data_IF_663258737941
#
_entry.id   IF_663258737941
#
_cell.length_a   1.000
_cell.length_b   1.000
_cell.length_c   1.000
_cell.angle_alpha   90.00
_cell.angle_beta   90.00
_cell.angle_gamma   90.00
#
_symmetry.space_group_name_H-M   'P 1'
#
loop_
_entity.id
_entity.type
_entity.pdbx_description
1 polymer ?
#
# COMPACT_ATOMS: atom_id res chain seq x y z
N UNK A 1 -9.94 14.09 2.09
CA UNK A 1 -11.14 13.58 0.74
C UNK A 1 -12.07 12.61 1.39
N UNK A 2 -13.06 13.12 1.08
CA UNK A 2 -14.42 12.41 1.09
C UNK A 2 -14.91 10.95 -0.17
N UNK A 3 -15.15 10.08 0.28
CA UNK A 3 -15.62 9.12 -0.94
C UNK A 3 -17.21 9.15 -1.62
N UNK A 4 -17.72 9.97 -1.04
CA UNK A 4 -18.83 10.00 -1.68
C UNK A 4 -18.71 10.40 -2.84
N UNK A 5 -19.33 9.92 -4.10
CA UNK A 5 -19.40 9.91 -5.32
C UNK A 5 -18.02 9.71 -6.14
N UNK A 6 -16.89 9.02 -5.72
CA UNK A 6 -15.79 8.68 -5.96
C UNK A 6 -15.55 7.71 -6.60
N UNK A 7 -14.59 7.56 -8.06
CA UNK A 7 -13.90 6.05 -8.59
C UNK A 7 -12.59 5.65 -8.10
N UNK A 8 -12.66 4.59 -7.55
CA UNK A 8 -11.65 3.84 -6.56
C UNK A 8 -11.21 2.75 -7.47
N UNK A 9 -9.26 2.94 -8.10
CA UNK A 9 -9.17 2.08 -8.10
C UNK A 9 -8.07 1.02 -7.18
N UNK A 10 -7.82 -0.09 -7.03
CA UNK A 10 -7.56 -0.98 -5.86
C UNK A 10 -6.56 -2.03 -6.15
N UNK A 11 -5.30 -1.96 -6.16
CA UNK A 11 -4.70 -3.20 -6.52
C UNK A 11 -4.33 -4.21 -5.49
N UNK A 12 -4.08 -5.47 -5.96
CA UNK A 12 -3.98 -6.48 -4.52
C UNK A 12 -5.86 -6.54 -4.08
N UNK A 13 -6.59 -6.68 -4.68
CA UNK A 13 -8.06 -5.86 -4.77
C UNK A 13 -8.61 -7.49 -4.07
N UNK A 14 -8.22 -8.44 -4.48
CA UNK A 14 -8.55 -9.98 -3.89
C UNK A 14 -8.01 -10.18 -2.50
N UNK A 15 -6.97 -9.41 -2.02
CA UNK A 15 -6.42 -9.62 -0.35
C UNK A 15 -7.18 -8.87 0.60
N UNK A 16 -6.81 -9.51 2.09
CA UNK A 16 -7.82 -8.70 2.68
C UNK A 16 -7.68 -7.38 2.88
N UNK A 17 -6.45 -6.55 2.86
CA UNK A 17 -6.61 -5.13 3.04
C UNK A 17 -7.40 -4.37 2.02
N UNK A 18 -7.13 -4.95 0.54
CA UNK A 18 -8.10 -4.93 -0.75
C UNK A 18 -9.46 -5.04 0.06
N UNK A 19 -9.93 -6.20 -0.25
CA UNK A 19 -11.26 -6.28 0.32
C UNK A 19 -11.91 -5.46 1.15
N UNK A 20 -11.28 -5.00 2.38
CA UNK A 20 -11.63 -4.48 3.17
C UNK A 20 -11.82 -2.76 3.13
N UNK A 21 -10.92 -2.20 2.11
CA UNK A 21 -11.12 -0.74 1.82
C UNK A 21 -11.93 -0.45 0.72
N UNK A 22 -12.30 -1.79 -0.05
CA UNK A 22 -13.37 -1.60 -1.05
C UNK A 22 -14.68 -1.52 -0.21
N UNK A 23 -14.83 -2.66 0.59
CA UNK A 23 -16.20 -2.17 1.28
C UNK A 23 -15.89 -1.17 2.29
N UNK A 24 -15.14 -0.80 2.52
CA UNK A 24 -15.41 0.72 3.50
C UNK A 24 -15.29 1.58 2.76
N UNK A 25 -15.12 2.02 1.53
CA UNK A 25 -15.55 2.79 0.78
C UNK A 25 -16.64 3.49 0.01
N UNK A 26 -17.21 1.86 -0.65
CA UNK A 26 -18.37 1.40 -0.76
C UNK A 26 -19.33 2.34 0.52
N UNK A 27 -19.33 1.43 1.42
CA UNK A 27 -19.92 2.08 2.76
C UNK A 27 -20.17 3.60 3.17
N UNK A 28 -19.05 4.10 2.64
CA UNK A 28 -18.92 5.53 2.49
C UNK A 28 -19.51 6.65 0.89
N UNK A 29 -20.35 5.73 0.66
CA UNK A 29 -20.53 6.09 -0.61
C UNK A 29 -19.92 6.20 -1.91
N UNK A 30 -18.96 6.02 -1.97
CA UNK A 30 -18.15 5.18 -3.33
C UNK A 30 -18.79 4.85 -4.99
N UNK A 31 -18.96 5.85 -5.54
CA UNK A 31 -19.51 5.17 -6.89
C UNK A 31 -19.17 3.93 -7.37
N UNK A 32 -18.00 3.74 -7.72
CA UNK A 32 -17.54 2.73 -8.25
C UNK A 32 -15.75 2.80 -7.77
N UNK A 33 -15.96 0.84 -7.29
CA UNK A 33 -14.55 0.18 -7.09
C UNK A 33 -13.74 -0.71 -8.33
N UNK A 34 -13.25 -0.34 -8.93
CA UNK A 34 -12.37 -1.40 -9.43
C UNK A 34 -10.99 -2.30 -8.67
N UNK A 35 -11.70 -3.11 -8.24
CA UNK A 35 -10.50 -4.20 -7.91
C UNK A 35 -9.31 -4.79 -8.67
N UNK A 36 -8.22 -4.60 -8.54
CA UNK A 36 -7.31 -5.16 -9.48
C UNK A 36 -6.03 -6.35 -8.82
N UNK A 37 -6.01 -7.72 -9.52
CA UNK A 37 -5.26 -8.79 -9.20
C UNK A 37 -5.29 -9.04 -9.83
N UNK A 38 -3.88 -10.13 -10.29
CA UNK A 38 -3.18 -10.91 -11.00
C UNK A 38 -4.21 -12.23 -10.80
N UNK A 39 -4.39 -13.13 -10.17
CA UNK A 39 -5.37 -14.13 -10.35
C UNK A 39 -6.74 -13.03 -10.06
N UNK A 40 -7.39 -14.10 -11.53
CA UNK A 40 -8.56 -13.79 -11.94
C UNK A 40 -9.70 -14.35 -11.39
N UNK A 41 -9.56 -15.52 -10.76
CA UNK A 41 -10.66 -16.13 -10.45
C UNK A 41 -11.00 -15.48 -9.13
N UNK A 42 -9.69 -15.03 -8.37
CA UNK A 42 -10.22 -14.20 -6.61
C UNK A 42 -10.58 -13.12 -7.36
N UNK A 43 -9.87 -12.02 -8.06
CA UNK A 43 -10.48 -11.23 -7.84
C UNK A 43 -11.87 -10.66 -8.64
N UNK A 44 -12.51 -11.86 -9.49
CA UNK A 44 -13.90 -11.82 -9.69
C UNK A 44 -15.02 -12.70 -8.48
N UNK A 45 -14.56 -13.65 -7.44
CA UNK A 45 -15.18 -13.71 -6.59
C UNK A 45 -15.21 -12.22 -5.65
N UNK A 46 -13.86 -12.05 -5.37
CA UNK A 46 -13.83 -10.92 -4.26
C UNK A 46 -14.83 -9.61 -5.04
N UNK A 47 -14.91 -9.64 -6.06
CA UNK A 47 -15.84 -8.28 -7.10
C UNK A 47 -17.45 -8.42 -6.74
N UNK A 48 -17.62 -10.11 -6.96
CA UNK A 48 -18.99 -10.72 -6.78
C UNK A 48 -19.21 -10.76 -5.20
N UNK A 49 -18.64 -10.67 -4.58
CA UNK A 49 -19.11 -10.94 -2.86
C UNK A 49 -19.21 -9.36 -2.81
N UNK A 50 -18.22 -8.22 -3.18
CA UNK A 50 -18.92 -6.89 -2.53
C UNK A 50 -19.81 -6.20 -3.23
N UNK A 51 -19.81 -6.22 -4.67
CA UNK A 51 -20.39 -5.76 -5.60
C UNK A 51 -20.14 -4.68 -6.60
N UNK A 52 -18.84 -5.07 -6.82
CA UNK A 52 -17.98 -3.68 -7.48
C UNK A 52 -17.15 -4.40 -8.72
N UNK A 53 -16.80 -3.60 -9.18
CA UNK A 53 -15.51 -4.30 -10.40
C UNK A 53 -14.46 -4.80 -10.56
N UNK A 54 -14.32 -6.23 -11.40
CA UNK A 54 -13.03 -7.11 -11.34
C UNK A 54 -12.13 -6.72 -12.68
N UNK A 55 -10.77 -6.74 -12.57
CA UNK A 55 -10.00 -6.56 -13.52
C UNK A 55 -8.82 -7.36 -13.33
N UNK A 56 -8.42 -8.07 -14.22
CA UNK A 56 -7.20 -8.68 -14.71
C UNK A 56 -5.99 -8.11 -14.56
N UNK A 57 -5.16 -7.88 -13.78
CA UNK A 57 -3.74 -7.03 -14.35
C UNK A 57 -2.64 -7.42 -13.52
N UNK A 58 -1.32 -7.62 -14.55
CA UNK A 58 -0.11 -7.94 -13.46
C UNK A 58 0.64 -6.28 -13.40
N UNK A 59 0.36 -5.95 -12.06
CA UNK A 59 0.85 -4.90 -11.63
C UNK A 59 2.94 -4.76 -12.24
N UNK A 60 3.12 -5.07 -12.21
CA UNK A 60 4.65 -5.56 -12.64
C UNK A 60 4.74 -5.05 -13.88
N UNK A 61 3.44 -4.75 -14.99
CA UNK A 61 3.90 -4.47 -16.32
C UNK A 61 2.85 -3.78 -16.24
N UNK A 62 3.97 -2.86 -17.32
CA UNK A 62 3.74 -1.24 -16.96
C UNK A 62 2.22 -1.29 -18.00
N UNK A 63 2.61 -2.29 -19.20
CA UNK A 63 1.54 -2.01 -20.40
C UNK A 63 0.10 -2.21 -19.88
N UNK A 64 0.08 -3.38 -19.20
CA UNK A 64 -0.89 -3.85 -18.47
C UNK A 64 -1.97 -2.93 -17.39
N UNK A 65 -0.56 -1.64 -17.03
CA UNK A 65 -1.35 -0.86 -16.04
C UNK A 65 -1.86 0.18 -16.83
N UNK A 66 -1.19 0.71 -17.88
CA UNK A 66 -1.53 1.76 -18.63
C UNK A 66 -2.92 1.02 -19.06
N UNK A 67 -3.33 0.09 -19.92
CA UNK A 67 -4.12 -0.21 -20.19
C UNK A 67 -5.40 -0.56 -19.59
N UNK A 68 -5.20 -0.69 -18.20
CA UNK A 68 -6.76 -0.84 -16.99
C UNK A 68 -6.39 0.62 -16.37
N UNK A 69 -5.70 1.82 -16.48
CA UNK A 69 -5.97 3.03 -16.14
C UNK A 69 -7.26 3.59 -17.37
N UNK A 70 -6.29 3.39 -18.55
CA UNK A 70 -6.88 3.74 -19.82
C UNK A 70 -8.67 3.29 -19.87
N UNK A 71 -8.52 1.88 -19.50
CA UNK A 71 -10.13 1.22 -19.69
C UNK A 71 -11.15 1.62 -18.44
N UNK A 72 -10.35 2.39 -17.26
CA UNK A 72 -10.94 2.94 -16.12
C UNK A 72 -11.51 4.07 -16.72
N UNK A 73 -10.99 4.76 -17.27
CA UNK A 73 -11.39 6.27 -17.34
C UNK A 73 -12.46 6.20 -18.51
N UNK A 74 -12.47 5.40 -19.45
CA UNK A 74 -13.51 4.88 -20.57
C UNK A 74 -14.32 4.32 -20.30
N UNK A 75 -14.50 4.09 -19.19
CA UNK A 75 -15.73 3.23 -18.34
C UNK A 75 -16.52 4.17 -17.24
N UNK A 76 -15.93 4.61 -16.59
CA UNK A 76 -16.05 4.94 -15.31
C UNK A 76 -15.65 6.95 -15.59
N UNK A 77 -15.25 7.40 -16.48
CA UNK A 77 -14.94 8.67 -16.88
C UNK A 77 -13.89 9.71 -15.97
N UNK A 78 -13.79 8.59 -14.61
CA UNK A 78 -12.12 9.19 -13.84
C UNK A 78 -11.59 8.62 -13.18
N UNK A 79 -10.72 8.54 -12.33
CA UNK A 79 -10.37 7.83 -11.33
C UNK A 79 -9.99 9.25 -10.05
N UNK A 80 -10.36 9.06 -8.99
CA UNK A 80 -10.40 10.17 -8.09
C UNK A 80 -9.00 9.34 -6.82
N UNK A 81 -9.04 7.83 -6.88
CA UNK A 81 -8.43 7.56 -5.83
C UNK A 81 -7.59 6.30 -6.78
N UNK A 82 -6.60 6.27 -6.81
CA UNK A 82 -5.58 5.06 -6.72
C UNK A 82 -5.00 4.30 -5.81
N UNK A 83 -5.49 2.95 -5.08
CA UNK A 83 -4.72 2.45 -4.00
C UNK A 83 -3.89 1.58 -4.87
N UNK A 84 -2.43 1.74 -4.87
CA UNK A 84 -1.35 0.64 -5.10
C UNK A 84 -1.04 0.04 -4.09
N UNK A 85 -1.97 -0.99 -3.67
CA UNK A 85 -2.03 -1.98 -2.52
C UNK A 85 -1.71 -3.46 -2.73
N UNK A 86 -1.33 -3.54 -3.99
CA UNK A 86 -0.94 -5.12 -4.63
C UNK A 86 0.64 -5.03 -3.77
N UNK A 87 0.92 -6.08 -3.21
CA UNK A 87 2.13 -6.43 -2.44
C UNK A 87 2.76 -8.11 -1.86
N UNK A 88 4.04 -8.74 -1.84
CA UNK A 88 3.62 -9.94 -1.24
C UNK A 88 4.48 -9.49 -0.18
N UNK A 89 4.91 -10.66 0.81
CA UNK A 89 5.53 -11.34 1.97
C UNK A 89 6.82 -11.16 1.64
N UNK A 90 7.93 -11.31 1.82
CA UNK A 90 9.65 -11.73 1.50
C UNK A 90 9.93 -11.88 2.50
N UNK A 91 11.24 -12.53 3.19
CA UNK A 91 11.91 -13.70 3.41
C UNK A 91 13.41 -13.55 2.52
N UNK A 92 14.25 -13.52 3.68
CA UNK A 92 15.85 -13.80 3.44
C UNK A 92 16.60 -12.50 3.85
N UNK A 93 17.60 -13.19 4.79
CA UNK A 93 18.75 -11.84 5.03
C UNK A 93 19.43 -11.76 3.65
N UNK A 94 20.24 -10.85 3.25
CA UNK A 94 21.22 -10.48 2.68
C UNK A 94 22.59 -11.47 1.72
N UNK A 95 22.65 -12.19 2.55
CA UNK A 95 23.63 -13.46 2.38
C UNK A 95 22.80 -14.62 1.70
N UNK A 96 21.20 -15.03 1.72
CA UNK A 96 20.14 -16.00 1.18
C UNK A 96 18.99 -15.64 0.54
N UNK A 97 19.21 -14.32 0.21
CA UNK A 97 18.13 -13.56 -1.21
C UNK A 97 18.79 -13.72 -1.92
N UNK A 98 18.33 -14.33 -3.10
CA UNK A 98 18.88 -14.54 -4.65
C UNK A 98 18.23 -13.01 -5.24
N UNK A 99 19.49 -12.95 -6.24
CA UNK A 99 18.94 -11.73 -7.08
C UNK A 99 17.71 -11.59 -7.64
N UNK A 100 17.41 -12.55 -7.89
CA UNK A 100 15.96 -12.88 -8.94
C UNK A 100 14.65 -12.55 -7.39
N UNK A 101 14.60 -12.62 -6.49
CA UNK A 101 13.76 -12.32 -5.21
C UNK A 101 13.77 -10.59 -5.13
N UNK A 102 15.14 -10.06 -4.91
CA UNK A 102 15.07 -8.89 -4.92
C UNK A 102 14.68 -8.16 -6.11
N UNK A 103 14.95 -8.53 -7.35
CA UNK A 103 14.32 -7.84 -8.41
C UNK A 103 12.62 -7.95 -8.51
N UNK A 104 12.04 -9.25 -7.88
CA UNK A 104 10.62 -9.13 -7.92
C UNK A 104 10.41 -8.55 -7.00
N UNK A 105 10.62 -7.81 -5.91
CA UNK A 105 10.03 -7.10 -4.95
C UNK A 105 10.26 -6.07 -5.14
N UNK A 106 11.46 -5.39 -5.98
CA UNK A 106 11.65 -4.07 -6.40
C UNK A 106 10.24 -4.01 -7.71
N UNK A 107 10.15 -5.13 -8.36
CA UNK A 107 8.97 -4.67 -9.40
C UNK A 107 7.76 -4.67 -8.78
N UNK A 108 7.32 -5.23 -7.63
CA UNK A 108 6.24 -5.18 -7.31
C UNK A 108 5.81 -3.77 -6.53
N UNK A 109 6.78 -3.84 -5.36
CA UNK A 109 6.72 -3.01 -4.27
C UNK A 109 6.95 -1.38 -4.79
N UNK A 110 7.95 -1.25 -5.50
CA UNK A 110 8.74 0.11 -6.19
C UNK A 110 7.82 0.30 -7.65
N UNK A 111 8.31 -0.60 -8.95
CA UNK A 111 7.89 -0.14 -9.90
C UNK A 111 6.44 -0.12 -10.32
N UNK A 112 5.88 -1.40 -9.69
CA UNK A 112 4.02 -0.79 -9.75
C UNK A 112 3.97 0.47 -9.05
N UNK A 113 4.03 0.98 -8.00
CA UNK A 113 3.43 2.11 -7.57
C UNK A 113 4.41 3.04 -8.53
N UNK A 114 5.38 3.19 -9.72
CA UNK A 114 5.79 4.37 -10.26
C UNK A 114 4.96 3.95 -11.95
N UNK A 115 4.61 2.98 -12.19
CA UNK A 115 3.70 2.58 -13.15
C UNK A 115 2.62 2.91 -12.74
N UNK A 116 2.02 3.26 -12.08
CA UNK A 116 -0.12 3.37 -11.29
C UNK A 116 0.11 4.61 -11.66
N UNK A 117 1.20 5.40 -10.92
CA UNK A 117 1.30 7.27 -10.61
C UNK A 117 1.33 7.77 -12.19
N UNK A 118 2.32 7.20 -13.28
CA UNK A 118 2.58 7.83 -14.45
C UNK A 118 1.53 7.54 -15.31
N UNK A 119 0.61 6.69 -15.49
CA UNK A 119 -0.38 6.56 -15.91
C UNK A 119 -1.83 7.36 -15.52
N UNK A 120 -1.81 7.23 -13.85
CA UNK A 120 -3.34 8.14 -14.02
C UNK A 120 -3.01 9.29 -12.90
N UNK A 121 -1.83 10.27 -13.20
CA UNK A 121 -1.19 11.22 -12.73
C UNK A 121 -1.93 12.22 -13.98
N UNK A 122 -1.80 12.25 -14.85
CA UNK A 122 -2.04 13.23 -16.15
C UNK A 122 -3.17 13.93 -16.13
N UNK A 123 -3.95 12.24 -16.01
CA UNK A 123 -5.92 12.49 -15.80
C UNK A 123 -6.30 13.48 -14.18
N UNK A 124 -5.74 13.29 -13.44
CA UNK A 124 -5.77 13.95 -12.28
C UNK A 124 -5.46 15.15 -12.23
N UNK A 125 -4.08 15.74 -12.76
CA UNK A 125 -3.39 17.31 -12.99
C UNK A 125 -4.45 17.65 -13.54
N UNK A 126 -4.91 17.22 -14.80
CA UNK A 126 -5.62 17.99 -15.53
C UNK A 126 -7.16 18.58 -15.07
N UNK A 127 -7.22 18.25 -14.08
CA UNK A 127 -8.75 17.77 -13.04
C UNK A 127 -8.26 18.93 -11.84
N UNK A 128 -7.09 18.60 -11.50
CA UNK A 128 -7.04 19.39 -10.51
C UNK A 128 -7.00 19.05 -8.87
N UNK A 129 -7.37 17.29 -9.31
CA UNK A 129 -8.03 16.87 -7.78
C UNK A 129 -7.58 15.09 -8.32
N UNK A 130 -6.96 14.58 -7.16
CA UNK A 130 -6.68 13.24 -6.96
C UNK A 130 -6.04 12.88 -5.73
N UNK A 131 -6.25 11.45 -5.50
CA UNK A 131 -5.56 10.89 -4.28
C UNK A 131 -4.75 9.71 -5.03
N UNK A 132 -3.66 9.85 -4.30
CA UNK A 132 -2.74 8.38 -4.37
C UNK A 132 -2.52 7.74 -3.21
N UNK A 133 -3.01 6.47 -2.74
CA UNK A 133 -2.74 5.82 -1.82
C UNK A 133 -1.59 4.72 -2.13
N UNK A 134 -0.24 5.00 -1.54
CA UNK A 134 0.72 3.99 -1.18
C UNK A 134 0.65 2.89 -0.38
N UNK A 135 0.83 1.69 -0.28
CA UNK A 135 0.85 0.72 0.67
C UNK A 135 2.34 0.31 0.89
N UNK A 136 2.72 0.59 1.76
CA UNK A 136 4.21 0.06 2.11
C UNK A 136 4.30 -0.44 3.19
N UNK A 137 4.66 -0.65 4.30
CA UNK A 137 4.70 -1.17 6.00
C UNK A 137 5.59 0.08 6.60
N UNK A 138 5.42 -0.66 7.95
CA UNK A 138 5.98 0.09 8.69
C UNK A 138 7.67 -0.93 8.85
N UNK A 139 8.08 -1.76 8.44
CA UNK A 139 8.87 -2.18 7.73
C UNK A 139 9.82 -0.64 6.96
N UNK A 140 9.09 -0.19 6.03
CA UNK A 140 9.82 1.12 5.12
C UNK A 140 10.22 2.05 6.12
N UNK A 141 9.42 2.22 7.74
CA UNK A 141 9.96 3.20 7.98
C UNK A 141 10.93 2.47 9.31
N UNK A 142 11.09 1.53 9.66
CA UNK A 142 11.90 1.21 11.20
C UNK A 142 12.52 -0.07 10.58
N UNK A 143 12.56 -1.20 9.93
CA UNK A 143 12.93 -2.14 9.30
C UNK A 143 12.30 -3.81 9.51
N UNK A 144 12.21 -4.38 8.83
CA UNK A 144 12.23 -5.89 9.37
C UNK A 144 13.17 -7.04 9.48
N UNK A 145 12.91 -7.56 10.43
CA UNK A 145 14.73 -8.17 11.03
C UNK A 145 15.04 -9.34 10.25
N UNK A 146 13.72 -9.88 9.36
CA UNK A 146 14.37 -11.04 9.18
C UNK A 146 14.02 -11.18 7.57
N UNK A 147 13.77 -9.88 6.67
CA UNK A 147 13.69 -9.50 5.15
C UNK A 147 14.36 -8.31 4.73
N UNK A 148 15.87 -8.55 4.54
CA UNK A 148 16.34 -7.54 3.29
C UNK A 148 15.33 -6.60 2.34
N UNK A 149 15.02 -7.84 1.68
CA UNK A 149 14.33 -7.13 0.29
C UNK A 149 13.17 -6.65 0.86
N UNK A 150 12.06 -6.83 1.23
CA UNK A 150 11.25 -6.37 1.98
C UNK A 150 11.60 -5.14 2.38
N UNK A 151 12.24 -4.80 3.32
CA UNK A 151 12.82 -3.70 4.25
C UNK A 151 12.55 -2.96 2.61
N UNK A 152 13.82 -2.84 2.54
CA UNK A 152 14.63 -1.95 1.40
C UNK A 152 13.47 -1.62 0.31
N UNK A 153 12.83 -2.19 -0.29
CA UNK A 153 11.77 -1.60 -1.18
C UNK A 153 10.22 -1.54 -0.63
N UNK A 154 9.92 -1.66 0.55
CA UNK A 154 9.01 -0.88 1.64
C UNK A 154 9.64 0.40 1.89
N UNK A 155 10.41 0.84 2.18
CA UNK A 155 11.76 2.07 2.46
C UNK A 155 11.10 2.92 0.80
N UNK A 156 11.97 1.75 -0.08
CA UNK A 156 11.81 2.78 -1.01
C UNK A 156 10.29 3.54 -1.76
N UNK A 157 9.16 3.10 -1.51
CA UNK A 157 7.77 2.81 -1.84
C UNK A 157 7.24 4.30 -0.71
N UNK A 158 7.72 4.24 0.61
CA UNK A 158 7.77 5.46 1.45
C UNK A 158 8.33 6.84 1.04
N UNK A 159 9.70 6.35 0.70
CA UNK A 159 10.00 7.65 -0.03
C UNK A 159 9.94 8.04 -1.39
N UNK A 160 9.12 7.03 -2.22
CA UNK A 160 8.33 7.64 -3.70
C UNK A 160 6.95 8.26 -3.41
N UNK A 161 6.34 7.84 -2.01
CA UNK A 161 4.91 8.46 -1.66
C UNK A 161 5.63 10.05 -1.45
N UNK A 162 6.62 9.94 -0.69
CA UNK A 162 6.97 11.67 -0.38
C UNK A 162 7.42 12.41 -1.54
N UNK A 163 8.39 11.77 -2.24
CA UNK A 163 8.42 12.45 -3.74
C UNK A 163 7.49 13.11 -4.37
N UNK A 164 6.49 12.36 -4.53
CA UNK A 164 4.74 12.16 -5.13
C UNK A 164 4.09 13.54 -4.44
N UNK A 165 4.50 13.84 -3.17
CA UNK A 165 3.70 14.59 -2.21
C UNK A 165 3.81 15.83 -1.92
N UNK A 166 5.34 15.73 -2.55
CA UNK A 166 6.42 16.87 -2.89
C UNK A 166 6.03 17.71 -4.06
N UNK A 167 6.01 16.61 -5.01
CA UNK A 167 6.70 17.08 -6.42
C UNK A 167 4.79 17.73 -6.95
N UNK A 168 3.59 17.04 -6.60
CA UNK A 168 2.50 17.16 -7.27
C UNK A 168 1.40 17.96 -6.13
N UNK A 169 2.03 17.98 -5.17
CA UNK A 169 0.64 18.89 -3.99
C UNK A 169 0.07 20.43 -4.45
N UNK A 170 1.10 20.55 -5.33
CA UNK A 170 0.64 22.12 -5.80
C UNK A 170 -0.37 21.50 -6.96
N UNK A 171 -0.16 20.36 -7.66
CA UNK A 171 -1.04 19.99 -8.79
C UNK A 171 -2.24 19.48 -8.57
N UNK A 172 -2.69 20.07 -7.23
CA UNK A 172 -3.87 19.56 -6.40
C UNK A 172 -3.90 18.35 -6.28
N UNK A 173 -2.81 16.97 -5.92
CA UNK A 173 -2.65 15.64 -6.12
C UNK A 173 -2.41 15.75 -4.70
N UNK A 174 -3.38 14.98 -4.11
CA UNK A 174 -2.93 14.24 -2.39
C UNK A 174 -2.43 13.07 -2.35
N UNK A 175 -1.56 12.93 -1.22
CA UNK A 175 -0.78 11.38 -1.12
C UNK A 175 -0.81 11.08 0.31
N UNK A 176 -1.11 10.02 0.04
CA UNK A 176 -0.92 9.33 1.66
C UNK A 176 -0.26 7.81 1.28
N UNK A 177 0.69 7.23 2.22
CA UNK A 177 1.25 6.48 2.58
C UNK A 177 0.56 5.33 3.61
N UNK A 178 0.28 4.37 4.08
CA UNK A 178 -0.08 3.39 4.70
C UNK A 178 0.70 2.71 4.93
N UNK A 179 1.29 2.29 6.23
CA UNK A 179 2.54 1.64 6.56
C UNK A 179 1.85 0.54 8.00
N UNK A 180 1.58 -0.11 7.97
CA UNK A 180 0.94 -1.63 8.73
C UNK A 180 1.97 -1.90 9.45
N UNK A 181 1.76 -2.66 10.43
CA UNK A 181 2.38 -4.08 10.82
C UNK A 181 1.52 -5.11 10.77
N UNK A 182 1.14 -6.08 11.75
CA UNK A 182 0.69 -7.19 11.44
C UNK A 182 -0.64 -6.87 11.17
N UNK A 183 -0.92 -7.55 9.88
CA UNK A 183 -2.52 -7.85 9.92
C UNK A 183 -3.12 -8.97 9.22
N UNK A 184 -4.41 -9.15 10.05
CA UNK A 184 -4.61 -11.16 10.28
C UNK A 184 -5.39 -11.12 8.33
N UNK A 185 -4.69 -11.54 7.43
CA UNK A 185 -4.87 -11.83 6.07
C UNK A 185 -4.11 -12.76 5.97
N UNK A 186 -4.06 -13.55 4.60
CA UNK A 186 -3.49 -14.94 3.96
C UNK A 186 -1.65 -14.57 4.00
N UNK A 187 -1.69 -13.16 3.86
CA UNK A 187 -0.14 -12.82 4.10
C UNK A 187 0.48 -12.78 5.35
N UNK A 188 0.00 -12.60 6.06
CA UNK A 188 0.08 -13.13 7.69
C UNK A 188 1.25 -13.88 8.18
N UNK A 189 2.66 -13.40 8.88
CA UNK A 189 3.37 -14.30 9.30
C UNK A 189 2.84 -15.07 9.88
N UNK A 190 2.47 -16.55 9.65
CA UNK A 190 2.54 -17.39 10.95
C UNK A 190 3.17 -18.07 12.41
N UNK A 191 4.14 -16.99 12.62
CA UNK A 191 5.09 -17.52 13.68
C UNK A 191 5.43 -15.45 14.15
N UNK A 192 5.62 -15.76 15.38
CA UNK A 192 5.64 -13.92 16.02
C UNK A 192 7.10 -13.78 15.62
N UNK A 193 6.90 -12.38 14.90
CA UNK A 193 8.08 -11.89 14.29
C UNK A 193 8.01 -10.55 14.83
N UNK A 194 8.70 -9.86 14.40
CA UNK A 194 8.99 -7.91 14.93
C UNK A 194 7.87 -7.13 14.49
N UNK A 195 7.06 -8.06 12.74
CA UNK A 195 6.27 -6.72 12.59
C UNK A 195 5.01 -7.67 13.29
N UNK A 196 4.71 -7.79 14.35
CA UNK A 196 3.80 -8.42 15.42
C UNK A 196 3.74 -7.73 17.27
N UNK A 197 4.92 -6.86 17.23
CA UNK A 197 5.14 -6.65 18.57
C UNK A 197 4.00 -5.60 19.28
N UNK A 198 3.30 -4.88 18.35
CA UNK A 198 2.10 -4.31 18.97
C UNK A 198 0.75 -4.98 18.47
N UNK A 199 0.62 -6.34 18.52
CA UNK A 199 0.14 -7.09 17.93
C UNK A 199 -0.82 -7.24 16.69
N UNK A 200 -1.64 -8.21 16.25
CA UNK A 200 -2.39 -7.82 14.87
C UNK A 200 -3.61 -7.04 14.80
N UNK A 201 -3.97 -6.71 13.74
CA UNK A 201 -4.94 -6.10 13.76
C UNK A 201 -5.78 -6.50 12.48
N UNK A 202 -7.33 -6.49 12.37
CA UNK A 202 -8.23 -6.89 11.72
C UNK A 202 -7.94 -5.67 10.18
N UNK A 203 -7.97 -6.23 8.83
CA UNK A 203 -8.49 -5.66 7.75
C UNK A 203 -9.61 -4.57 8.04
N UNK A 204 -10.71 -4.71 8.34
CA UNK A 204 -11.73 -3.56 8.89
C UNK A 204 -11.04 -2.65 9.72
N UNK A 205 -10.28 -2.93 10.49
CA UNK A 205 -9.80 -1.89 11.41
C UNK A 205 -8.78 -1.10 10.70
N UNK A 206 -7.65 -1.63 10.22
CA UNK A 206 -6.86 -0.76 8.72
C UNK A 206 -8.19 -0.11 7.95
N UNK A 207 -8.98 -0.47 6.96
CA UNK A 207 -9.97 0.30 6.30
C UNK A 207 -10.48 1.69 7.09
N UNK A 208 -10.83 1.66 8.27
CA UNK A 208 -11.16 3.25 9.15
C UNK A 208 -10.10 3.63 9.37
N UNK A 209 -8.57 2.92 9.47
CA UNK A 209 -7.47 3.99 9.91
C UNK A 209 -7.55 5.06 8.55
N UNK A 210 -7.40 4.20 7.09
CA UNK A 210 -7.44 5.01 5.95
C UNK A 210 -8.44 5.85 5.57
N UNK A 211 -9.59 5.81 5.78
CA UNK A 211 -11.19 6.55 5.46
C UNK A 211 -11.18 7.77 6.11
N UNK A 212 -9.90 7.26 7.55
CA UNK A 212 -9.71 9.03 8.77
C UNK A 212 -8.85 9.55 7.81
N UNK A 213 -8.11 8.89 7.46
CA UNK A 213 -6.68 9.73 7.07
C UNK A 213 -6.97 10.29 6.07
N UNK A 214 -7.73 9.88 4.90
CA UNK A 214 -8.06 10.23 3.62
C UNK A 214 -9.13 11.85 3.54
N UNK A 215 -9.86 11.72 4.45
CA UNK A 215 -10.37 12.87 4.68
C UNK A 215 -9.79 13.51 5.62
N UNK A 216 -8.90 13.42 6.44
CA UNK A 216 -7.71 14.33 7.27
C UNK A 216 -6.84 14.88 6.21
N UNK A 217 -6.35 14.27 5.16
CA UNK A 217 -5.38 14.45 4.18
C UNK A 217 -4.18 14.51 4.33
N UNK A 218 -3.96 13.26 5.59
CA UNK A 218 -2.50 13.05 6.47
C UNK A 218 -1.63 11.88 5.50
N UNK A 219 -0.16 13.00 5.47
CA UNK A 219 0.64 11.96 4.69
C UNK A 219 0.73 10.36 4.99
N UNK A 220 0.94 10.04 6.41
CA UNK A 220 1.07 8.69 7.26
C UNK A 220 -0.19 8.44 7.39
N UNK A 221 -0.47 6.83 6.98
CA UNK A 221 -1.60 5.94 7.36
C UNK A 221 -1.17 4.88 8.31
N UNK A 222 -0.96 5.12 9.84
CA UNK A 222 -0.67 4.24 10.99
C UNK A 222 -1.51 3.56 11.60
N UNK A 223 -2.03 2.91 10.90
CA UNK A 223 -3.21 1.68 11.71
C UNK A 223 -2.46 1.21 13.12
N UNK A 224 -1.28 1.24 13.43
CA UNK A 224 -0.91 0.81 14.82
C UNK A 224 -0.32 2.68 14.98
N UNK A 225 -0.62 2.86 16.12
CA UNK A 225 0.05 4.61 16.74
C UNK A 225 1.30 3.89 17.14
N UNK A 226 1.86 2.81 17.90
CA UNK A 226 3.18 2.88 18.08
C UNK A 226 4.39 3.21 17.38
N UNK A 227 4.04 2.75 15.73
CA UNK A 227 4.94 3.18 14.98
C UNK A 227 5.31 4.34 14.81
N UNK A 228 4.56 5.38 15.27
CA UNK A 228 4.78 7.17 15.12
C UNK A 228 6.02 7.30 16.35
N UNK A 229 5.72 6.69 17.11
CA UNK A 229 6.49 6.32 18.58
C UNK A 229 7.96 6.02 18.31
N UNK A 230 8.16 5.17 17.71
CA UNK A 230 9.45 4.39 17.08
C UNK A 230 9.97 5.48 16.04
N UNK A 231 8.71 5.81 14.80
CA UNK A 231 9.94 6.63 14.32
C UNK A 231 10.58 7.83 14.55
N UNK A 232 9.95 8.31 16.02
CA UNK A 232 9.95 9.47 16.39
C UNK A 232 11.44 9.38 17.15
N UNK A 233 11.85 8.62 18.00
CA UNK A 233 12.39 7.65 18.87
C UNK A 233 14.32 6.92 17.85
N UNK A 234 13.71 6.96 16.61
CA UNK A 234 14.46 6.70 15.28
C UNK A 234 15.16 7.90 14.89
N UNK A 235 14.58 8.75 14.70
CA UNK A 235 15.12 10.39 14.77
C UNK A 235 15.52 10.73 15.42
N UNK A 236 15.33 10.32 16.65
CA UNK A 236 15.93 11.42 18.04
C UNK A 236 17.60 10.78 18.54
N UNK A 237 17.90 9.64 18.11
CA UNK A 237 18.97 8.83 18.09
C UNK A 237 18.83 7.75 17.57
N UNK A 238 19.72 7.89 16.02
CA UNK A 238 19.29 6.44 15.59
C UNK A 238 20.31 5.18 16.10
N UNK A 239 21.69 5.50 16.45
CA UNK A 239 22.43 4.96 17.35
C UNK A 239 22.03 3.85 18.20
N UNK A 240 21.07 4.69 18.98
CA UNK A 240 20.59 4.24 20.47
C UNK A 240 19.54 3.18 19.62
N UNK A 241 18.61 3.63 18.42
CA UNK A 241 18.17 2.44 17.95
C UNK A 241 18.06 1.68 17.34
N UNK A 242 19.82 1.96 16.52
CA UNK A 242 20.18 0.33 16.14
C UNK A 242 20.62 -0.30 17.15
N UNK A 243 21.29 -0.15 18.12
CA UNK A 243 21.31 -0.52 19.30
C UNK A 243 19.91 -1.37 19.87
N UNK A 244 19.08 -0.60 19.97
CA UNK A 244 17.62 -1.22 20.33
C UNK A 244 17.03 -2.58 19.12
N UNK A 245 17.29 -2.35 17.94
CA UNK A 245 16.75 -3.52 17.08
C UNK A 245 18.14 -4.72 16.94
N UNK A 246 18.97 -4.39 17.14
CA UNK A 246 20.13 -5.33 17.61
C UNK A 246 19.60 -6.34 19.25
N UNK A 247 19.50 -6.21 19.91
CA UNK A 247 19.02 -6.16 20.93
C UNK A 247 17.56 -7.20 20.66
N UNK A 248 16.17 -6.79 19.90
CA UNK A 248 15.77 -7.53 19.23
C UNK A 248 15.72 -8.61 18.93
N UNK A 249 16.35 -8.56 17.89
CA UNK A 249 16.98 -9.19 17.05
C UNK A 249 17.49 -10.68 17.40
N UNK A 250 18.09 -10.31 18.10
CA UNK A 250 18.75 -11.30 19.25
C UNK A 250 18.46 -12.27 20.09
N UNK A 251 16.72 -11.84 20.16
CA UNK A 251 15.40 -12.70 21.14
C UNK A 251 14.48 -12.99 20.28
N UNK A 252 14.56 -12.59 19.20
CA UNK A 252 13.90 -13.36 18.21
C UNK A 252 14.45 -14.50 17.02
N UNK A 253 15.89 -14.75 17.02
CA UNK A 253 16.43 -16.19 16.51
C UNK A 253 16.95 -16.93 17.59
#
# INVERSE_FOLDING_TARGET
MEMQDKVVVITGGSGGIGKAMARAFLAEGATSIVLVDLNEAAVNAAAAEIGCLGEVCDVTNEAQVIGLVDRTLASQGRIDVFCSNAGAGGSGVLTDAPNDVWQAQWDLHVMSHIYAARAVLPSMIERGDGYLLNTASAAGLLAALGSGPYTVTKAAAVKFAEFLAITHGDDGIKVSVLCPQGVNTAMAPRSVGDGQTDGIIEPEQLAQTVLQTLREERFYVLPHPEVEDYVRRKGDDIDRWLGGMRRLRRKSL
#
